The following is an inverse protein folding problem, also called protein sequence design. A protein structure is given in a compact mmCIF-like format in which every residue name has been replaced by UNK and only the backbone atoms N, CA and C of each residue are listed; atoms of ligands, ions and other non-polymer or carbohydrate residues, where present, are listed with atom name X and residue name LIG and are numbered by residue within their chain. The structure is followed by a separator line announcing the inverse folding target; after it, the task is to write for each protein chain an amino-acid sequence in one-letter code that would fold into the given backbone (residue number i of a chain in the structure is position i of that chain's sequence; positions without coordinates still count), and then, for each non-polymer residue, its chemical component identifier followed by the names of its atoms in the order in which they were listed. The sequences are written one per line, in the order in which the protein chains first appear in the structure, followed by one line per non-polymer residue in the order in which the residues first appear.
data_IF_304259223968
#
_entry.id   IF_304259223968
#
_cell.length_a   1.000
_cell.length_b   1.000
_cell.length_c   1.000
_cell.angle_alpha   90.00
_cell.angle_beta   90.00
_cell.angle_gamma   90.00
#
_symmetry.space_group_name_H-M   'P 1'
#
loop_
_entity.id
_entity.type
_entity.pdbx_description
1 polymer ?
#
# COMPACT_ATOMS: atom_id res chain seq x y z
N UNK A 1 1.63 11.59 -32.70
CA UNK A 1 0.66 11.78 -31.57
C UNK A 1 0.61 11.14 -30.16
N UNK A 2 1.20 11.97 -29.31
CA UNK A 2 1.30 11.00 -27.92
C UNK A 2 -0.30 10.91 -27.09
N UNK A 3 -0.88 10.18 -26.67
CA UNK A 3 -2.01 10.17 -26.27
C UNK A 3 -2.46 10.95 -25.41
N UNK A 4 -3.03 11.50 -25.24
CA UNK A 4 -3.44 12.56 -23.69
C UNK A 4 -3.21 12.11 -22.34
N UNK A 5 -2.85 12.65 -22.00
CA UNK A 5 -2.29 12.00 -20.29
C UNK A 5 -3.84 11.82 -19.74
N UNK A 6 -4.73 11.54 -20.13
CA UNK A 6 -6.07 11.89 -19.25
C UNK A 6 -6.07 9.99 -20.18
N UNK A 7 -5.80 9.97 -21.41
CA UNK A 7 -6.16 8.83 -22.33
C UNK A 7 -4.98 7.79 -21.70
N UNK A 8 -3.80 7.89 -21.02
CA UNK A 8 -2.76 7.58 -20.49
C UNK A 8 -3.32 7.00 -19.32
N UNK A 9 -4.00 7.50 -18.43
CA UNK A 9 -4.24 7.27 -17.06
C UNK A 9 -5.63 6.28 -17.33
N UNK A 10 -6.61 6.25 -18.34
CA UNK A 10 -7.62 5.41 -18.33
C UNK A 10 -6.98 4.31 -18.86
N UNK A 11 -6.24 4.32 -20.30
CA UNK A 11 -5.67 2.86 -20.67
C UNK A 11 -5.05 2.02 -18.94
N UNK A 12 -4.29 2.72 -18.38
CA UNK A 12 -3.33 2.44 -17.18
C UNK A 12 -4.33 1.74 -15.66
N UNK A 13 -5.63 2.17 -15.93
CA UNK A 13 -6.45 1.78 -15.72
C UNK A 13 -7.19 0.21 -15.01
N UNK A 14 -7.44 0.00 -16.46
CA UNK A 14 -7.44 -1.21 -17.29
C UNK A 14 -6.71 -3.06 -17.06
N UNK A 15 -5.91 -2.19 -16.51
CA UNK A 15 -4.31 -3.38 -16.28
C UNK A 15 -4.04 -3.65 -15.05
N UNK A 16 -5.07 -3.17 -13.83
CA UNK A 16 -4.59 -2.91 -12.48
C UNK A 16 -6.35 -4.04 -11.78
N UNK A 17 -5.92 -5.12 -11.63
CA UNK A 17 -6.66 -5.69 -11.08
C UNK A 17 -7.22 -5.14 -9.80
N UNK A 18 -8.57 -4.75 -9.60
CA UNK A 18 -9.84 -4.32 -8.38
C UNK A 18 -10.76 -4.88 -8.00
N UNK A 19 -11.15 -5.28 -6.85
CA UNK A 19 -12.06 -5.47 -6.36
C UNK A 19 -12.91 -3.85 -5.64
N UNK A 20 -13.97 -3.81 -6.22
CA UNK A 20 -15.17 -3.03 -5.69
C UNK A 20 -15.57 -3.49 -4.24
N UNK A 21 -15.32 -2.72 -2.79
CA UNK A 21 -15.79 -3.12 -1.97
C UNK A 21 -16.73 -2.61 -1.67
N UNK A 22 -17.86 -3.45 -1.69
CA UNK A 22 -19.31 -3.12 -1.52
C UNK A 22 -19.59 -3.64 -0.44
N UNK A 23 -19.16 -4.13 0.77
CA UNK A 23 -19.75 -4.47 2.05
C UNK A 23 -19.08 -2.92 2.88
N UNK A 24 -19.82 -2.29 3.79
CA UNK A 24 -19.69 -1.04 4.32
C UNK A 24 -18.62 -1.52 5.10
N UNK A 25 -17.19 -0.63 5.27
CA UNK A 25 -15.87 -0.34 6.07
C UNK A 25 -16.51 1.03 7.04
N UNK A 26 -16.18 0.42 8.11
CA UNK A 26 -16.43 1.58 9.41
C UNK A 26 -15.08 1.89 9.59
N UNK A 27 -13.82 2.90 9.24
CA UNK A 27 -13.00 3.91 9.62
C UNK A 27 -12.78 4.28 10.94
N UNK A 28 -11.70 4.63 11.75
CA UNK A 28 -11.28 4.40 12.74
C UNK A 28 -11.92 6.07 13.05
N UNK A 29 -11.76 7.16 12.03
CA UNK A 29 -12.29 8.15 11.99
C UNK A 29 -13.77 8.44 12.03
N UNK A 30 -14.42 7.38 12.40
CA UNK A 30 -15.82 7.34 12.36
C UNK A 30 -16.90 7.32 11.06
N UNK A 31 -16.32 7.59 9.75
CA UNK A 31 -16.78 7.54 8.42
C UNK A 31 -17.18 6.55 8.03
N UNK A 32 -18.00 5.88 7.55
CA UNK A 32 -18.53 4.80 6.65
C UNK A 32 -17.99 4.76 5.11
N UNK A 33 -17.79 4.04 4.72
CA UNK A 33 -16.93 3.95 3.27
C UNK A 33 -17.73 3.02 2.70
N UNK A 34 -18.08 2.29 1.65
CA UNK A 34 -18.34 1.49 0.74
C UNK A 34 -18.63 1.71 -1.24
N UNK A 35 -18.32 0.42 -1.86
CA UNK A 35 -18.36 1.00 -3.26
C UNK A 35 -16.74 1.71 -3.53
N UNK A 36 -15.80 1.27 -3.06
CA UNK A 36 -14.83 1.63 -3.41
C UNK A 36 -13.71 0.79 -4.05
N UNK A 37 -12.93 1.59 -5.01
CA UNK A 37 -12.09 0.60 -5.32
C UNK A 37 -10.14 -0.16 -4.11
N UNK A 38 -10.94 -1.57 -4.28
CA UNK A 38 -8.85 -2.22 -3.86
C UNK A 38 -8.31 -2.56 -4.92
N UNK A 39 -7.28 -1.50 -5.37
CA UNK A 39 -5.85 -2.86 -6.30
C UNK A 39 -5.50 -3.72 -5.32
N UNK A 40 -5.32 -5.00 -6.29
CA UNK A 40 -4.36 -6.30 -5.49
C UNK A 40 -3.58 -6.79 -6.76
N UNK A 41 -2.55 -7.65 -6.48
CA UNK A 41 -1.98 -8.33 -7.63
C UNK A 41 -1.67 -9.80 -6.73
N UNK A 42 -1.73 -10.52 -7.59
CA UNK A 42 -1.77 -12.16 -7.47
C UNK A 42 -1.06 -12.69 -7.97
N UNK A 43 0.02 -13.65 -7.70
CA UNK A 43 1.00 -14.69 -7.71
C UNK A 43 0.50 -16.42 -7.64
N UNK A 44 0.78 -17.22 -8.01
CA UNK A 44 1.09 -18.80 -8.57
C UNK A 44 -0.35 -19.09 -8.49
N UNK A 45 -0.95 -20.09 -7.39
CA UNK A 45 -2.04 -20.37 -7.93
C UNK A 45 -2.47 -20.70 -6.63
N UNK A 46 -3.79 -20.80 -6.17
CA UNK A 46 -4.60 -20.85 -4.79
C UNK A 46 -5.00 -22.26 -5.28
N UNK A 47 -4.43 -22.98 -4.08
CA UNK A 47 -5.11 -24.59 -4.07
C UNK A 47 -6.29 -25.14 -3.69
N UNK A 48 -7.01 -26.38 -4.02
CA UNK A 48 -8.07 -26.65 -3.90
C UNK A 48 -8.52 -26.31 -2.53
N UNK A 49 -7.54 -26.89 -1.63
CA UNK A 49 -8.15 -26.51 0.01
C UNK A 49 -7.45 -25.30 0.57
N UNK A 50 -7.42 -24.51 -0.49
CA UNK A 50 -6.79 -23.27 -0.06
C UNK A 50 -5.57 -22.08 1.20
N UNK A 51 -5.27 -23.75 1.55
CA UNK A 51 -4.00 -23.55 2.52
C UNK A 51 -2.96 -23.08 2.18
N UNK A 52 -2.38 -22.62 0.96
CA UNK A 52 -0.84 -22.21 0.46
C UNK A 52 -0.66 -20.74 0.29
N UNK A 53 -2.06 -19.88 0.73
CA UNK A 53 -1.88 -18.39 0.56
C UNK A 53 -1.04 -17.66 1.34
N UNK A 54 0.08 -16.71 0.83
CA UNK A 54 0.48 -15.71 1.52
C UNK A 54 0.18 -14.19 1.57
N UNK A 55 -0.33 -13.35 2.08
CA UNK A 55 -0.20 -11.99 2.16
C UNK A 55 0.64 -11.64 2.81
N UNK A 56 0.93 -10.03 1.35
CA UNK A 56 2.07 -9.65 1.38
C UNK A 56 2.14 -8.02 1.57
N UNK A 57 2.42 -7.46 3.31
CA UNK A 57 1.92 -6.24 3.12
C UNK A 57 3.41 -5.04 2.97
N UNK A 58 2.81 -4.27 1.76
CA UNK A 58 3.96 -3.68 1.47
C UNK A 58 4.21 -1.92 2.09
N UNK A 59 5.18 -1.92 2.10
CA UNK A 59 5.76 -0.33 2.66
C UNK A 59 5.28 0.87 2.25
N UNK A 60 5.76 1.95 2.45
CA UNK A 60 5.13 3.17 2.23
C UNK A 60 5.35 3.58 1.22
N UNK A 61 6.15 3.68 0.21
CA UNK A 61 6.56 3.57 -1.01
C UNK A 61 6.35 2.56 -1.99
N UNK A 62 5.98 1.46 -1.46
CA UNK A 62 5.73 0.24 -2.11
C UNK A 62 3.75 0.24 -2.80
N UNK A 63 3.76 -0.92 -3.31
CA UNK A 63 3.05 -1.00 -4.26
C UNK A 63 2.53 -2.62 -4.19
N UNK A 64 0.95 -3.27 -4.65
CA UNK A 64 0.84 -4.70 -5.38
C UNK A 64 1.23 -5.22 -5.92
N UNK A 65 2.60 -4.31 -6.35
CA UNK A 65 3.68 -5.37 -7.67
C UNK A 65 4.56 -5.52 -7.39
N UNK A 66 4.80 -6.82 -6.10
CA UNK A 66 5.96 -7.64 -5.65
C UNK A 66 6.63 -8.21 -6.36
N UNK A 67 6.50 -8.45 -7.49
CA UNK A 67 7.15 -9.73 -8.55
C UNK A 67 6.78 -9.03 -10.10
N UNK A 68 7.31 -9.87 -10.81
CA UNK A 68 7.26 -9.37 -12.03
C UNK A 68 7.31 -7.96 -12.62
N UNK A 69 6.84 -7.71 -13.87
CA UNK A 69 7.06 -6.26 -14.56
C UNK A 69 5.92 -5.77 -13.88
N UNK A 70 6.11 -4.23 -13.23
CA UNK A 70 5.41 -3.59 -12.66
C UNK A 70 4.56 -2.42 -14.46
N UNK A 71 3.28 -2.94 -14.52
CA UNK A 71 2.68 -2.49 -15.92
C UNK A 71 2.50 -0.92 -16.10
N UNK A 72 2.82 -0.17 -14.94
CA UNK A 72 2.39 1.22 -14.97
C UNK A 72 4.27 1.71 -15.24
N UNK A 73 4.91 1.47 -14.13
CA UNK A 73 6.63 2.16 -14.11
C UNK A 73 7.33 1.08 -14.75
N UNK A 74 6.84 0.01 -15.80
CA UNK A 74 7.91 -0.56 -16.41
C UNK A 74 8.97 -1.40 -16.01
N UNK A 75 9.22 -1.18 -14.47
CA UNK A 75 10.44 -1.59 -13.26
C UNK A 75 9.95 -2.41 -12.81
N UNK A 76 11.08 -4.07 -12.91
CA UNK A 76 10.73 -5.34 -12.08
C UNK A 76 9.69 -4.43 -11.08
N UNK A 77 8.88 -5.30 -9.63
CA UNK A 77 8.09 -5.55 -8.81
C UNK A 77 9.33 -5.71 -7.58
N UNK A 78 8.99 -4.65 -6.63
CA UNK A 78 10.30 -4.17 -5.46
C UNK A 78 10.26 -5.13 -5.13
N UNK A 79 10.45 -6.65 -5.07
CA UNK A 79 10.13 -7.91 -4.00
C UNK A 79 11.05 -9.08 -4.95
N UNK A 80 11.06 -8.97 -6.69
CA UNK A 80 11.32 -9.71 -7.05
C UNK A 80 12.66 -11.19 -7.08
N UNK A 81 13.57 -10.39 -5.31
CA UNK A 81 14.60 -11.19 -5.31
C UNK A 81 13.84 -12.45 -4.51
N UNK A 82 13.03 -12.01 -3.57
CA UNK A 82 12.56 -13.02 -2.75
C UNK A 82 10.83 -13.65 -3.29
N UNK A 83 10.75 -13.03 -4.26
CA UNK A 83 9.12 -13.55 -4.86
C UNK A 83 9.28 -13.99 -6.30
N UNK A 84 8.92 -14.89 -6.27
CA UNK A 84 8.43 -15.47 -8.04
C UNK A 84 8.88 -17.36 -8.00
N UNK A 85 9.27 -17.82 -9.28
CA UNK A 85 9.36 -19.48 -9.33
C UNK A 85 10.91 -19.85 -8.51
N UNK A 86 11.11 -20.54 -7.63
CA UNK A 86 12.23 -20.78 -6.97
C UNK A 86 12.62 -20.64 -6.31
N UNK A 87 11.97 -19.46 -5.95
CA UNK A 87 12.80 -17.98 -4.80
C UNK A 87 12.14 -18.49 -3.21
N UNK A 88 12.49 -17.62 -2.34
CA UNK A 88 11.92 -17.80 -0.89
C UNK A 88 10.63 -17.87 -0.63
N UNK A 89 9.59 -17.16 -1.55
CA UNK A 89 8.42 -17.64 -1.45
C UNK A 89 8.21 -18.21 -3.19
N UNK A 90 8.06 -19.29 -3.05
CA UNK A 90 8.01 -19.75 -4.81
C UNK A 90 6.72 -19.35 -5.00
N UNK A 91 5.85 -18.98 -6.12
CA UNK A 91 4.91 -18.93 -6.83
C UNK A 91 4.64 -20.22 -7.63
N UNK A 92 5.55 -21.13 -7.70
CA UNK A 92 5.26 -22.53 -8.07
C UNK A 92 4.72 -23.73 -7.11
N UNK A 93 4.98 -22.81 -5.60
CA UNK A 93 3.99 -23.56 -4.71
C UNK A 93 3.36 -23.17 -3.71
N UNK A 94 3.39 -21.55 -3.91
CA UNK A 94 2.54 -20.81 -2.62
C UNK A 94 1.40 -19.61 -3.61
N UNK A 95 0.11 -19.09 -3.16
CA UNK A 95 -0.67 -18.42 -3.84
C UNK A 95 -0.32 -17.16 -3.27
N UNK A 96 0.48 -16.18 -3.98
CA UNK A 96 0.67 -14.98 -3.33
C UNK A 96 0.00 -13.70 -3.63
N UNK A 97 -0.95 -12.62 -2.60
CA UNK A 97 -1.55 -11.75 -2.59
C UNK A 97 -0.87 -10.57 -1.68
N UNK A 98 -0.86 -9.26 -2.77
CA UNK A 98 -0.25 -8.57 -2.32
C UNK A 98 -1.23 -7.00 -2.31
N UNK A 99 -2.12 -6.32 -1.78
CA UNK A 99 -2.65 -5.43 -2.10
C UNK A 99 -2.62 -4.18 -1.98
N UNK A 100 -3.17 -2.84 -2.87
CA UNK A 100 -2.59 -1.32 -2.65
C UNK A 100 -3.08 -1.06 -1.23
N UNK A 101 -2.53 -0.37 -0.34
CA UNK A 101 -3.56 0.27 0.45
C UNK A 101 -4.43 1.30 0.23
N UNK A 102 -5.65 1.14 0.94
CA UNK A 102 -6.49 2.66 0.75
C UNK A 102 -5.64 3.50 1.35
N UNK A 103 -6.05 5.20 0.93
CA UNK A 103 -5.40 5.98 1.23
C UNK A 103 -3.59 6.11 0.70
N UNK A 104 -4.03 4.70 -1.06
CA UNK A 104 -2.40 5.25 -1.39
C UNK A 104 -2.59 5.88 -3.18
N UNK A 105 -1.69 5.37 -3.92
CA UNK A 105 -1.98 6.21 -4.92
C UNK A 105 -1.68 5.38 -6.12
N UNK A 106 -2.02 3.96 -6.20
CA UNK A 106 -1.48 2.52 -7.41
C UNK A 106 -2.73 2.12 -7.60
N UNK A 107 -3.70 2.61 -7.18
CA UNK A 107 -5.40 2.00 -7.69
C UNK A 107 -6.26 1.83 -6.65
N UNK A 108 -5.92 1.52 -5.87
CA UNK A 108 -6.79 1.38 -4.56
C UNK A 108 -7.26 2.95 -4.45
N UNK A 109 -8.49 3.38 -3.76
CA UNK A 109 -9.50 4.08 -3.24
C UNK A 109 -8.43 5.00 -2.34
N UNK A 110 -8.27 6.49 -2.70
CA UNK A 110 -7.17 7.64 -2.60
C UNK A 110 -7.70 9.15 -2.64
N UNK A 111 -7.07 9.85 -2.33
CA UNK A 111 -7.08 11.28 -2.09
C UNK A 111 -7.34 11.86 -3.75
N UNK A 112 -7.00 11.05 -4.79
CA UNK A 112 -7.29 10.98 -6.38
C UNK A 112 -9.00 10.70 -6.61
N UNK A 113 -9.57 9.46 -5.92
CA UNK A 113 -10.53 9.17 -6.45
C UNK A 113 -11.53 10.48 -6.67
N UNK A 114 -12.80 10.70 -7.20
CA UNK A 114 -13.46 11.62 -7.26
C UNK A 114 -14.58 10.85 -6.28
N UNK A 115 -14.78 12.07 -5.32
CA UNK A 115 -15.87 12.40 -4.38
C UNK A 115 -17.38 12.25 -5.17
N UNK A 116 -18.37 11.23 -5.31
CA UNK A 116 -19.37 11.47 -5.63
C UNK A 116 -20.36 12.70 -5.71
N UNK A 117 -20.60 13.21 -4.43
CA UNK A 117 -20.65 13.81 -3.86
C UNK A 117 -20.14 15.46 -4.58
N UNK A 118 -19.35 15.20 -4.70
CA UNK A 118 -19.14 17.15 -5.23
C UNK A 118 -18.32 17.11 -6.76
N UNK A 119 -18.35 15.72 -7.36
CA UNK A 119 -17.55 15.26 -8.97
C UNK A 119 -16.17 16.09 -8.93
N UNK A 120 -15.35 16.37 -7.59
CA UNK A 120 -14.42 16.56 -7.56
C UNK A 120 -13.05 15.33 -6.98
N UNK A 121 -11.93 15.02 -7.13
CA UNK A 121 -11.01 14.24 -6.38
C UNK A 121 -10.93 15.04 -5.00
N UNK A 122 -11.30 13.60 -4.16
CA UNK A 122 -11.31 14.52 -2.49
C UNK A 122 -9.85 15.10 -2.44
N UNK A 123 -8.87 14.66 -2.63
CA UNK A 123 -7.67 15.72 -2.70
C UNK A 123 -7.46 15.89 -0.85
N UNK A 124 -7.38 17.11 -0.21
CA UNK A 124 -7.39 17.24 1.36
C UNK A 124 -8.84 16.96 2.12
N UNK A 125 -9.92 16.66 0.97
CA UNK A 125 -11.12 16.34 1.97
C UNK A 125 -11.20 14.51 2.21
N UNK A 126 -10.15 14.04 1.46
CA UNK A 126 -9.81 12.07 2.07
C UNK A 126 -10.22 12.54 3.16
N UNK A 127 -10.70 11.30 4.09
CA UNK A 127 -10.86 11.19 5.68
C UNK A 127 -8.88 10.44 5.57
N UNK A 128 -8.84 10.48 7.10
CA UNK A 128 -7.40 10.05 8.04
C UNK A 128 -7.98 8.64 7.82
N UNK A 129 -6.78 7.76 7.03
CA UNK A 129 -6.89 6.25 7.01
C UNK A 129 -5.87 5.33 8.64
N UNK A 130 -6.01 4.92 8.78
CA UNK A 130 -5.09 4.43 9.96
C UNK A 130 -4.20 3.10 8.97
N UNK A 131 -3.89 2.31 9.90
CA UNK A 131 -3.05 1.18 9.64
C UNK A 131 -4.06 0.06 9.77
N UNK A 132 -5.26 0.00 11.04
CA UNK A 132 -6.17 -0.59 11.20
C UNK A 132 -7.40 -0.65 10.03
N UNK A 133 -7.33 0.55 9.12
CA UNK A 133 -8.66 0.39 8.24
C UNK A 133 -8.03 -0.08 7.55
N UNK A 134 -6.20 0.04 7.26
CA UNK A 134 -5.57 -0.83 5.70
C UNK A 134 -6.05 -2.24 6.05
N UNK A 135 -5.75 -2.76 6.80
CA UNK A 135 -5.65 -4.14 7.41
C UNK A 135 -7.57 -5.00 7.35
N UNK A 136 -8.38 -3.81 7.42
CA UNK A 136 -10.00 -4.37 7.42
C UNK A 136 -10.06 -4.23 5.99
N UNK A 137 -9.72 -3.87 5.38
CA UNK A 137 -9.74 -3.66 3.56
C UNK A 137 -9.06 -4.73 3.24
N UNK A 138 -7.79 -4.76 3.53
CA UNK A 138 -7.31 -6.27 2.79
C UNK A 138 -7.92 -7.25 3.35
N UNK A 139 -8.80 -7.85 4.61
CA UNK A 139 -9.45 -8.68 4.90
C UNK A 139 -10.47 -8.62 3.97
N UNK A 140 -10.93 -8.24 3.46
CA UNK A 140 -12.45 -8.05 3.02
C UNK A 140 -11.55 -8.65 1.38
N UNK A 141 -10.61 -8.29 0.47
CA UNK A 141 -9.96 -9.16 0.07
C UNK A 141 -9.75 -10.38 -0.14
N UNK A 142 -9.12 -10.90 1.07
CA UNK A 142 -9.18 -12.53 1.21
C UNK A 142 -10.71 -12.88 1.51
N UNK A 143 -11.46 -12.51 1.98
CA UNK A 143 -12.75 -13.09 2.36
C UNK A 143 -13.98 -13.09 0.58
N UNK A 144 -13.00 -11.96 -0.42
CA UNK A 144 -13.92 -11.73 -1.93
C UNK A 144 -12.63 -13.17 -2.62
N UNK A 145 -11.69 -13.73 -1.95
CA UNK A 145 -10.79 -14.83 -2.65
C UNK A 145 -11.34 -15.97 -2.25
N UNK A 146 -12.04 -15.70 -1.07
CA UNK A 146 -12.79 -17.23 -0.41
C UNK A 146 -11.39 -17.75 0.19
N UNK A 147 -10.42 -17.04 1.25
CA UNK A 147 -9.22 -17.33 2.11
C UNK A 147 -9.65 -16.95 3.37
N UNK A 148 -10.00 -18.08 4.02
CA UNK A 148 -10.25 -18.22 5.69
C UNK A 148 -9.07 -18.02 6.22
N UNK A 149 -8.20 -18.67 6.10
CA UNK A 149 -7.02 -18.68 6.71
C UNK A 149 -5.66 -18.75 5.63
N UNK A 150 -4.46 -17.43 6.00
CA UNK A 150 -3.84 -17.47 5.40
C UNK A 150 -2.17 -18.56 5.70
N UNK A 151 -1.50 -18.65 5.06
CA UNK A 151 -0.76 -20.04 5.40
C UNK A 151 0.94 -18.91 6.22
N UNK A 152 0.76 -17.63 5.77
CA UNK A 152 1.64 -17.13 6.15
C UNK A 152 1.18 -15.19 5.74
N UNK A 153 1.82 -14.98 6.34
CA UNK A 153 1.72 -13.14 6.30
C UNK A 153 3.06 -11.81 6.34
N UNK A 154 3.49 -11.75 5.70
CA UNK A 154 4.44 -11.25 5.61
C UNK A 154 4.71 -9.32 5.48
N UNK A 155 5.73 -8.60 5.94
CA UNK A 155 6.02 -7.04 5.63
C UNK A 155 6.95 -6.79 6.05
N UNK A 156 7.60 -5.73 5.68
CA UNK A 156 8.05 -4.19 5.74
C UNK A 156 8.10 -3.35 6.17
N UNK A 157 9.12 -2.58 7.45
CA UNK A 157 8.49 -1.06 7.23
C UNK A 157 6.92 -1.13 7.77
N UNK A 158 6.01 -0.61 7.25
CA UNK A 158 4.62 0.15 7.26
C UNK A 158 4.36 -1.25 6.94
N UNK A 159 4.27 -2.02 6.17
CA UNK A 159 4.00 -3.37 5.67
C UNK A 159 3.79 -4.32 7.13
N UNK A 160 5.23 -4.70 7.84
CA UNK A 160 5.02 -4.76 9.38
C UNK A 160 4.25 -4.38 10.11
N UNK A 161 4.27 -2.90 10.15
CA UNK A 161 3.06 -2.58 11.04
C UNK A 161 1.61 -2.78 10.95
N UNK A 162 1.42 -2.86 9.11
CA UNK A 162 0.14 -3.63 8.81
C UNK A 162 -0.16 -5.25 9.60
N UNK A 163 0.91 -5.90 9.19
CA UNK A 163 1.16 -6.79 9.70
C UNK A 163 0.87 -7.36 11.24
N UNK A 164 1.46 -6.83 12.01
CA UNK A 164 1.20 -6.57 13.60
C UNK A 164 -0.24 -6.39 13.68
N UNK A 165 -0.54 -5.15 13.47
CA UNK A 165 -2.23 -4.86 13.83
C UNK A 165 -3.37 -5.85 12.59
N UNK A 166 -2.62 -6.60 11.97
CA UNK A 166 -3.56 -7.73 10.99
C UNK A 166 -3.70 -8.88 11.97
N UNK A 167 -2.16 -9.49 12.51
CA UNK A 167 -2.76 -10.34 13.72
C UNK A 167 -3.63 -10.02 14.99
N UNK A 168 -3.33 -8.91 15.27
CA UNK A 168 -4.30 -8.11 16.30
C UNK A 168 -5.36 -7.83 16.34
N UNK A 169 -6.03 -7.88 15.00
CA UNK A 169 -7.44 -7.54 14.85
C UNK A 169 -8.30 -8.71 14.16
N UNK A 170 -7.52 -9.82 13.70
CA UNK A 170 -7.61 -11.13 12.97
C UNK A 170 -7.25 -12.41 13.38
N UNK A 171 -6.85 -12.69 14.67
CA UNK A 171 -5.76 -14.00 15.43
C UNK A 171 -5.86 -14.96 15.00
N UNK A 172 -7.19 -15.37 14.26
CA UNK A 172 -7.26 -16.55 13.84
C UNK A 172 -6.76 -16.45 12.23
N UNK A 173 -6.49 -15.43 11.46
CA UNK A 173 -6.77 -15.56 9.92
C UNK A 173 -5.40 -15.40 9.50
N UNK A 174 -4.28 -15.94 9.62
CA UNK A 174 -2.54 -16.83 9.77
C UNK A 174 -2.31 -17.93 10.58
N UNK A 175 -1.83 -18.44 9.74
CA UNK A 175 -1.13 -19.41 10.53
C UNK A 175 0.55 -18.87 11.21
N UNK A 176 1.05 -18.08 10.38
CA UNK A 176 2.30 -17.88 10.40
C UNK A 176 2.48 -16.51 10.35
N UNK A 177 3.07 -15.29 10.81
CA UNK A 177 3.92 -14.06 10.53
C UNK A 177 5.17 -13.66 10.41
N UNK A 178 5.50 -12.55 9.50
CA UNK A 178 6.52 -13.26 9.40
C UNK A 178 6.56 -10.94 9.53
N UNK A 179 6.97 -10.15 10.73
CA UNK A 179 7.55 -9.14 10.54
C UNK A 179 8.70 -8.62 10.15
N UNK A 180 9.04 -7.54 9.51
CA UNK A 180 10.89 -7.05 9.03
C UNK A 180 10.42 -5.91 9.28
N UNK A 181 11.74 -5.64 9.82
CA UNK A 181 12.24 -4.23 10.18
C UNK A 181 10.96 -3.10 10.78
N UNK A 182 10.42 -3.40 12.24
CA UNK A 182 9.28 -2.50 11.74
C UNK A 182 9.04 -2.58 13.48
N UNK A 183 8.08 -1.49 13.98
CA UNK A 183 7.85 -1.41 15.30
C UNK A 183 6.04 -1.58 15.50
N UNK A 184 5.79 -1.90 17.14
CA UNK A 184 4.35 -1.43 17.10
C UNK A 184 4.31 -0.22 17.72
N UNK A 185 4.95 1.11 17.32
CA UNK A 185 4.74 2.32 17.86
C UNK A 185 6.17 3.09 17.38
N UNK A 186 5.64 4.47 16.72
CA UNK A 186 6.73 5.80 16.50
C UNK A 186 7.39 5.59 17.32
N UNK A 187 8.80 6.02 17.64
CA UNK A 187 9.46 6.98 18.13
C UNK A 187 9.49 7.97 17.97
N UNK A 188 9.67 9.07 18.92
CA UNK A 188 9.38 10.62 18.43
C UNK A 188 11.01 10.53 17.29
N UNK A 189 11.91 10.30 17.28
CA UNK A 189 12.61 10.39 15.99
C UNK A 189 11.91 10.20 14.63
N UNK A 190 10.87 8.98 14.48
CA UNK A 190 10.59 8.21 13.35
C UNK A 190 9.17 9.42 13.29
N UNK A 191 8.35 10.13 14.25
CA UNK A 191 6.94 11.48 14.27
C UNK A 191 7.65 12.62 13.52
N UNK A 192 9.49 13.06 14.17
CA UNK A 192 9.75 13.90 13.25
C UNK A 192 9.84 13.64 12.10
N UNK A 193 10.74 12.54 11.83
CA UNK A 193 11.08 12.56 10.30
C UNK A 193 10.07 12.36 9.11
N UNK A 194 8.91 11.97 9.60
CA UNK A 194 7.62 11.71 8.69
C UNK A 194 7.25 13.19 9.23
N UNK A 195 7.26 13.88 9.89
CA UNK A 195 6.58 15.31 9.66
C UNK A 195 7.71 16.23 8.70
N UNK A 196 8.98 16.20 8.72
CA UNK A 196 9.63 16.73 7.91
C UNK A 196 9.89 16.70 6.27
N UNK A 197 8.84 15.27 6.03
CA UNK A 197 8.91 15.00 4.90
C UNK A 197 7.48 15.38 4.42
N UNK A 198 6.70 15.80 5.26
CA UNK A 198 4.95 15.83 4.65
C UNK A 198 5.50 17.32 4.78
N UNK A 199 6.05 18.32 5.29
CA UNK A 199 6.44 19.86 5.49
C UNK A 199 7.51 20.01 4.20
N UNK A 200 8.34 19.04 3.95
CA UNK A 200 8.57 19.48 2.67
C UNK A 200 8.19 19.11 1.90
N UNK A 201 6.79 18.61 1.33
CA UNK A 201 5.80 19.05 0.45
C UNK A 201 5.08 19.32 0.11
N UNK A 202 4.56 20.37 1.60
CA UNK A 202 3.31 21.23 1.39
C UNK A 202 4.75 22.46 1.57
N UNK A 203 5.35 22.60 1.34
CA UNK A 203 6.53 24.04 0.98
C UNK A 203 6.99 24.07 -0.49
N UNK A 204 6.70 23.08 -1.01
CA UNK A 204 6.73 22.79 -2.60
C UNK A 204 5.92 24.36 -3.03
N UNK A 205 5.94 25.02 -3.68
CA UNK A 205 5.18 26.22 -4.83
C UNK A 205 4.07 25.42 -4.99
N UNK A 206 4.48 24.18 -5.77
CA UNK A 206 3.23 23.64 -6.61
C UNK A 206 2.39 22.41 -5.77
N UNK A 207 2.93 22.62 -4.40
CA UNK A 207 1.98 21.60 -3.75
C UNK A 207 0.44 23.00 -3.93
N UNK A 208 0.21 23.86 -3.39
CA UNK A 208 -0.97 24.73 -3.77
C UNK A 208 -2.22 24.39 -2.80
N UNK A 209 -1.90 24.34 -1.84
CA UNK A 209 -2.52 23.58 -0.93
C UNK A 209 -3.55 22.53 -0.35
N UNK A 210 -2.87 21.21 -1.37
CA UNK A 210 -3.48 20.11 -2.14
C UNK A 210 -3.71 20.63 -3.38
N UNK A 211 -4.03 21.30 -4.12
CA UNK A 211 -4.59 22.10 -5.18
C UNK A 211 -4.04 21.11 -6.64
N UNK A 212 -2.70 21.01 -6.34
CA UNK A 212 -2.12 20.39 -7.06
C UNK A 212 -2.56 19.29 -7.73
N UNK A 213 -3.66 18.11 -7.55
CA UNK A 213 -4.09 17.08 -8.54
C UNK A 213 -5.21 18.15 -9.69
N UNK A 214 -5.61 19.21 -9.55
CA UNK A 214 -6.71 19.91 -10.21
C UNK A 214 -6.08 20.35 -11.71
N UNK A 215 -4.20 20.50 -11.18
CA UNK A 215 -3.52 21.24 -12.37
C UNK A 215 -2.72 20.26 -13.10
N UNK A 216 -2.88 18.70 -12.51
CA UNK A 216 -1.91 17.57 -12.70
C UNK A 216 -0.61 17.83 -12.95
N UNK A 217 -0.54 18.73 -11.97
CA UNK A 217 0.96 18.60 -11.54
C UNK A 217 1.87 18.28 -10.25
N UNK A 218 2.91 17.81 -9.81
CA UNK A 218 3.12 17.81 -8.52
C UNK A 218 4.52 18.40 -7.95
N UNK A 219 4.68 17.96 -6.74
CA UNK A 219 5.40 18.68 -5.89
C UNK A 219 6.62 18.12 -5.97
N UNK A 220 7.64 18.08 -7.57
CA UNK A 220 8.45 17.31 -7.21
C UNK A 220 9.41 17.43 -6.32
N UNK A 221 9.87 18.73 -6.29
CA UNK A 221 11.09 18.96 -5.50
C UNK A 221 10.71 18.66 -3.72
N UNK A 222 9.52 18.93 -3.44
CA UNK A 222 9.23 18.00 -2.04
C UNK A 222 8.85 17.04 -2.16
N UNK A 223 8.59 16.19 -2.84
CA UNK A 223 8.79 14.79 -3.06
C UNK A 223 9.84 14.28 -3.01
N UNK A 224 10.79 15.22 -3.80
CA UNK A 224 12.49 14.46 -3.84
C UNK A 224 12.99 14.68 -2.38
N UNK A 225 12.89 15.38 -1.64
CA UNK A 225 13.48 15.87 0.01
C UNK A 225 12.53 14.52 0.98
N UNK A 226 11.35 14.32 0.76
CA UNK A 226 10.31 13.38 1.55
C UNK A 226 11.23 12.25 1.13
N UNK A 227 11.67 11.78 0.12
CA UNK A 227 12.31 10.93 -0.20
C UNK A 227 13.55 10.51 0.33
N UNK A 228 14.32 11.15 0.12
CA UNK A 228 15.69 11.17 1.02
C UNK A 228 15.57 11.31 2.62
N UNK A 229 14.57 11.74 3.17
CA UNK A 229 14.38 11.05 4.60
C UNK A 229 13.90 9.88 4.86
N UNK A 230 13.28 9.54 4.21
CA UNK A 230 12.59 7.99 3.94
C UNK A 230 13.69 6.95 3.90
N UNK A 231 15.04 7.26 2.94
CA UNK A 231 16.02 6.49 2.92
C UNK A 231 16.82 6.67 3.81
N UNK A 232 17.13 7.57 4.20
CA UNK A 232 18.23 8.22 5.46
C UNK A 232 18.12 7.81 6.88
N UNK A 233 16.77 7.17 7.00
CA UNK A 233 16.17 6.96 8.40
C UNK A 233 16.72 5.48 8.17
N UNK A 234 16.14 4.78 7.14
CA UNK A 234 16.70 3.04 6.94
C UNK A 234 17.98 3.17 7.19
N UNK A 235 19.15 3.85 6.63
CA UNK A 235 20.71 3.81 6.86
C UNK A 235 21.14 4.11 8.40
N UNK A 236 20.90 5.25 8.88
CA UNK A 236 20.86 5.54 10.44
C UNK A 236 20.63 4.59 11.17
N UNK A 237 19.78 3.89 11.10
CA UNK A 237 19.15 2.83 12.11
C UNK A 237 20.23 1.34 11.95
N UNK A 238 20.87 1.02 10.71
CA UNK A 238 21.59 0.18 10.71
C UNK A 238 23.11 0.60 11.29
N UNK A 239 23.73 1.81 11.25
CA UNK A 239 24.74 2.44 11.95
C UNK A 239 24.71 2.45 13.41
N UNK A 240 23.08 2.23 14.00
CA UNK A 240 23.15 2.75 15.45
C UNK A 240 23.01 1.40 16.40
N UNK A 241 23.13 0.51 16.03
CA UNK A 241 23.14 -1.10 16.07
C UNK A 241 24.51 -1.68 16.45
N UNK A 242 25.95 -0.75 16.06
CA UNK A 242 27.14 -0.98 16.29
C UNK A 242 27.69 -0.80 17.34
N UNK A 243 26.67 -0.21 18.45
CA UNK A 243 27.42 0.61 19.59
C UNK A 243 26.59 -0.15 20.87
N UNK A 244 26.38 -1.39 20.64
CA UNK A 244 25.82 -1.60 22.12
C UNK A 244 25.97 -2.92 22.70
#
# INVERSE_FOLDING_TARGET
FLPSIAGLFFYMSEKIKKLNVSKPLVLDCKKTVKDFPLAYETYGSLNKNKDNAILIFHALTGDQFVSGTNPITKKDGWWVTAVGPGKAIDTNKYFVICANVIGGCMGSWGPKEIDKNTNEAYGLNFPVITIKDMVKSQETLLDHLGIDKLLCATGGSMGGMQLLQFCATFPNKTFSAVPIACSTNHSAQNIALNELARQAIMADPVWDNGKYLKKNIQPKNGLAVARMVAVSYTHLRAHETIHY
#
